data_IF_444055565997
#
_entry.id   IF_444055565997
#
_cell.length_a   1.000
_cell.length_b   1.000
_cell.length_c   1.000
_cell.angle_alpha   90.00
_cell.angle_beta   90.00
_cell.angle_gamma   90.00
#
_symmetry.space_group_name_H-M   'P 1'
#
loop_
_entity.id
_entity.type
_entity.pdbx_description
1 polymer ?
#
# COMPACT_ATOMS: atom_id res chain seq x y z
N UNK A 1 44.04 -41.91 38.73
CA UNK A 1 43.04 -40.86 38.98
C UNK A 1 41.93 -40.19 37.70
N UNK A 2 40.53 -41.19 37.63
CA UNK A 2 40.45 -41.56 36.51
C UNK A 2 39.30 -40.09 36.56
N UNK A 3 39.68 -39.78 34.96
CA UNK A 3 38.94 -38.30 34.84
C UNK A 3 37.34 -38.73 34.27
N UNK A 4 36.43 -38.30 35.03
CA UNK A 4 35.03 -38.22 34.35
C UNK A 4 34.98 -37.30 33.52
N UNK A 5 34.63 -37.82 31.98
CA UNK A 5 34.26 -37.01 30.94
C UNK A 5 32.54 -36.74 30.78
N UNK A 6 33.09 -35.26 31.06
CA UNK A 6 31.71 -34.45 31.49
C UNK A 6 30.36 -34.22 29.79
N UNK A 7 29.56 -35.12 30.01
CA UNK A 7 28.24 -35.03 28.99
C UNK A 7 27.81 -33.34 29.35
N UNK A 8 28.51 -33.05 27.47
CA UNK A 8 27.26 -31.26 27.68
C UNK A 8 26.21 -31.84 26.66
N UNK A 9 24.91 -31.69 27.63
CA UNK A 9 23.45 -31.67 26.96
C UNK A 9 23.43 -30.99 25.54
N UNK A 10 24.13 -31.13 24.21
CA UNK A 10 23.90 -30.46 23.12
C UNK A 10 22.10 -30.22 22.58
N UNK A 11 21.73 -29.01 22.26
CA UNK A 11 20.87 -28.67 21.17
C UNK A 11 20.67 -29.41 20.19
N UNK A 12 19.40 -30.51 20.40
CA UNK A 12 19.56 -31.32 19.03
C UNK A 12 18.81 -30.73 17.66
N UNK A 13 19.72 -31.71 16.32
CA UNK A 13 18.63 -31.20 15.24
C UNK A 13 17.70 -31.29 15.02
N UNK A 14 16.68 -32.19 15.70
CA UNK A 14 15.41 -32.54 15.84
C UNK A 14 14.54 -31.37 16.92
N UNK A 15 14.84 -30.74 17.43
CA UNK A 15 14.67 -29.46 18.07
C UNK A 15 14.64 -28.65 16.82
N UNK A 16 15.61 -27.95 16.00
CA UNK A 16 15.52 -27.10 15.47
C UNK A 16 14.27 -27.17 14.24
N UNK A 17 14.26 -28.53 13.74
CA UNK A 17 13.31 -29.01 12.82
C UNK A 17 12.36 -28.70 12.95
N UNK A 18 11.67 -28.88 14.50
CA UNK A 18 9.85 -28.64 15.18
C UNK A 18 10.26 -27.10 15.21
N UNK A 19 11.40 -26.91 15.65
CA UNK A 19 11.12 -24.88 15.87
C UNK A 19 11.09 -24.18 13.95
N UNK A 20 11.31 -24.82 13.60
CA UNK A 20 11.19 -24.04 12.06
C UNK A 20 10.00 -24.58 11.70
N UNK A 21 9.57 -25.86 11.92
CA UNK A 21 8.02 -25.91 11.33
C UNK A 21 6.97 -25.31 11.99
N UNK A 22 7.03 -25.01 13.68
CA UNK A 22 6.27 -24.48 13.98
C UNK A 22 6.49 -22.86 13.70
N UNK A 23 7.60 -22.02 13.30
CA UNK A 23 7.53 -20.76 12.52
C UNK A 23 6.50 -20.56 11.34
N UNK A 24 7.22 -21.87 10.23
CA UNK A 24 6.66 -22.06 8.99
C UNK A 24 4.97 -22.00 9.22
N UNK A 25 4.06 -22.72 10.32
CA UNK A 25 2.66 -22.60 10.48
C UNK A 25 2.92 -21.08 10.48
N UNK A 26 3.27 -20.74 11.71
CA UNK A 26 2.99 -19.21 11.80
C UNK A 26 3.23 -18.13 10.69
N UNK A 27 4.42 -18.50 9.73
CA UNK A 27 4.31 -17.52 8.64
C UNK A 27 3.06 -17.91 7.43
N UNK A 28 2.47 -18.96 7.30
CA UNK A 28 1.38 -18.93 6.70
C UNK A 28 0.02 -18.73 7.27
N UNK A 29 0.44 -18.59 8.30
CA UNK A 29 -1.39 -17.60 9.13
C UNK A 29 -0.98 -16.23 8.58
N UNK A 30 0.24 -15.57 9.12
CA UNK A 30 0.58 -14.34 8.84
C UNK A 30 0.32 -13.21 7.60
N UNK A 31 1.31 -14.46 6.77
CA UNK A 31 0.90 -14.50 5.34
C UNK A 31 -0.04 -13.27 4.68
N UNK A 32 -1.39 -14.35 4.50
CA UNK A 32 -2.53 -14.12 4.05
C UNK A 32 -3.63 -12.19 4.16
N UNK A 33 -3.11 -12.32 5.98
CA UNK A 33 -3.87 -11.18 6.59
C UNK A 33 -2.49 -10.31 6.21
N UNK A 34 -1.48 -10.17 5.75
CA UNK A 34 -0.47 -9.09 5.47
C UNK A 34 -0.61 -8.39 3.88
N UNK A 35 -1.05 -9.29 3.43
CA UNK A 35 -1.57 -9.74 2.20
C UNK A 35 -2.93 -8.41 1.45
N UNK A 36 -3.60 -8.69 2.55
CA UNK A 36 -5.01 -8.70 2.50
C UNK A 36 -4.62 -6.66 3.24
N UNK A 37 -4.28 -6.59 4.18
CA UNK A 37 -3.77 -5.28 4.89
C UNK A 37 -3.33 -4.42 3.86
N UNK A 38 -2.49 -4.65 3.02
CA UNK A 38 -1.48 -3.85 1.70
C UNK A 38 -2.88 -3.71 0.77
N UNK A 39 -3.62 -4.53 0.27
CA UNK A 39 -4.57 -4.34 -0.72
C UNK A 39 -5.69 -3.14 -0.14
N UNK A 40 -6.20 -3.30 1.28
CA UNK A 40 -6.93 -2.57 2.02
C UNK A 40 -6.49 -1.05 2.09
N UNK A 41 -4.83 -0.96 2.41
CA UNK A 41 -4.53 0.60 2.27
C UNK A 41 -3.91 0.97 0.62
N UNK A 42 -4.01 0.23 -0.24
CA UNK A 42 -3.55 0.63 -1.30
C UNK A 42 -5.06 0.97 -1.71
N UNK A 43 -6.15 0.10 -1.30
CA UNK A 43 -8.04 0.90 -1.95
C UNK A 43 -7.98 2.16 -1.14
N UNK A 44 -7.93 2.22 -0.05
CA UNK A 44 -7.58 3.60 0.83
C UNK A 44 -6.94 4.85 0.53
N UNK A 45 -5.70 4.83 -0.33
CA UNK A 45 -5.35 5.75 -0.56
C UNK A 45 -5.53 5.88 -2.25
N UNK A 46 -5.86 5.14 -2.98
CA UNK A 46 -6.99 5.50 -3.95
C UNK A 46 -8.15 6.51 -3.99
N UNK A 47 -8.92 6.11 -3.31
CA UNK A 47 -9.94 6.65 -2.67
C UNK A 47 -9.67 8.28 -2.02
N UNK A 48 -8.69 8.25 -1.62
CA UNK A 48 -8.33 9.87 -0.91
C UNK A 48 -7.72 10.46 -2.05
N UNK A 49 -6.77 9.82 -3.12
CA UNK A 49 -6.34 10.21 -4.25
C UNK A 49 -7.25 10.64 -5.19
N UNK A 50 -8.48 10.49 -5.27
CA UNK A 50 -9.51 10.44 -5.91
C UNK A 50 -10.65 11.68 -5.56
N UNK A 51 -10.69 11.33 -4.32
CA UNK A 51 -10.71 12.94 -3.29
C UNK A 51 -10.25 14.51 -3.88
N UNK A 52 -8.81 13.78 -3.80
CA UNK A 52 -7.62 15.36 -3.84
C UNK A 52 -7.67 15.99 -5.38
N UNK A 53 -7.51 14.87 -6.04
CA UNK A 53 -8.04 15.51 -7.58
C UNK A 53 -9.16 16.04 -7.55
N UNK A 54 -10.70 15.89 -7.07
CA UNK A 54 -11.72 16.24 -7.44
C UNK A 54 -11.56 17.73 -6.10
N UNK A 55 -10.72 17.88 -5.40
CA UNK A 55 -10.80 19.19 -4.61
C UNK A 55 -10.01 19.91 -5.59
N UNK A 56 -9.01 19.35 -6.26
CA UNK A 56 -7.77 20.30 -7.23
C UNK A 56 -9.27 20.54 -8.18
N UNK A 57 -10.02 20.14 -9.13
CA UNK A 57 -10.85 19.90 -10.12
C UNK A 57 -11.96 21.59 -9.45
N UNK A 58 -12.17 20.80 -8.06
CA UNK A 58 -13.37 22.14 -7.98
C UNK A 58 -12.60 23.57 -7.45
N UNK A 59 -11.37 23.55 -7.49
CA UNK A 59 -10.65 24.29 -7.06
C UNK A 59 -10.44 25.20 -8.28
N UNK A 60 -10.19 24.58 -9.25
CA UNK A 60 -9.86 25.27 -10.92
C UNK A 60 -11.20 25.67 -11.18
N UNK A 61 -12.31 25.28 -10.76
CA UNK A 61 -13.68 25.93 -11.69
C UNK A 61 -14.17 26.76 -10.28
N UNK A 62 -13.85 26.98 -9.11
CA UNK A 62 -13.75 27.96 -8.40
C UNK A 62 -13.09 29.40 -8.63
N UNK A 63 -11.86 29.08 -9.32
CA UNK A 63 -11.03 30.04 -9.92
C UNK A 63 -11.48 30.74 -11.63
N UNK A 64 -11.40 29.83 -11.86
CA UNK A 64 -12.28 30.12 -13.41
C UNK A 64 -13.36 30.80 -13.59
N UNK A 65 -14.35 29.87 -13.30
CA UNK A 65 -15.99 30.06 -13.58
C UNK A 65 -16.03 29.22 -14.42
N UNK A 66 -15.40 28.11 -15.09
CA UNK A 66 -15.61 26.74 -15.82
C UNK A 66 -16.19 25.84 -15.67
N UNK A 67 -17.68 25.75 -15.90
CA UNK A 67 -18.04 23.87 -15.21
C UNK A 67 -17.13 22.89 -15.44
N UNK A 68 -16.48 22.98 -16.76
CA UNK A 68 -16.03 21.36 -17.29
C UNK A 68 -14.70 21.68 -17.32
N UNK A 69 -14.30 20.77 -16.18
CA UNK A 69 -12.88 20.16 -15.96
C UNK A 69 -12.10 18.99 -16.17
N UNK A 70 -11.11 19.18 -16.98
CA UNK A 70 -10.50 18.28 -17.80
C UNK A 70 -9.04 17.99 -16.29
N UNK A 71 -8.76 16.49 -16.36
CA UNK A 71 -7.19 16.35 -15.97
C UNK A 71 -5.62 16.77 -16.91
N UNK A 72 -6.20 17.30 -18.22
CA UNK A 72 -5.01 18.25 -18.86
C UNK A 72 -5.43 19.80 -18.08
N UNK A 73 -6.24 20.07 -18.08
CA UNK A 73 -6.11 21.54 -17.54
C UNK A 73 -6.22 21.25 -16.39
N UNK A 74 -6.24 20.70 -15.58
CA UNK A 74 -5.38 20.31 -14.22
C UNK A 74 -3.83 20.80 -13.79
N UNK A 75 -3.38 19.46 -15.20
CA UNK A 75 -2.12 19.78 -15.60
C UNK A 75 -1.48 20.88 -15.97
N UNK A 76 -2.09 20.96 -17.12
CA UNK A 76 -1.29 22.51 -17.70
C UNK A 76 -1.53 24.14 -16.57
N UNK A 77 -2.90 23.99 -15.98
CA UNK A 77 -2.37 24.72 -14.52
C UNK A 77 -2.14 25.05 -13.81
N UNK A 78 -1.43 23.64 -13.23
CA UNK A 78 -0.35 22.98 -12.30
C UNK A 78 -1.17 22.67 -11.06
N UNK A 79 -2.20 22.19 -11.13
CA UNK A 79 -3.20 21.77 -9.88
C UNK A 79 -2.68 20.63 -9.84
N UNK A 80 -2.29 19.62 -10.70
CA UNK A 80 -1.67 18.86 -10.96
C UNK A 80 -0.14 18.53 -10.89
N UNK A 81 0.59 18.04 -10.33
CA UNK A 81 2.16 17.50 -11.14
C UNK A 81 2.15 16.05 -11.95
N UNK A 82 3.11 16.53 -12.58
CA UNK A 82 3.83 15.03 -12.87
C UNK A 82 2.90 13.64 -12.77
N UNK A 83 3.57 13.56 -11.42
CA UNK A 83 3.43 12.11 -11.18
C UNK A 83 1.93 11.71 -10.61
N UNK A 84 0.91 12.89 -10.10
CA UNK A 84 -0.32 12.77 -9.75
C UNK A 84 -1.13 12.64 -11.21
N UNK A 85 -0.67 13.68 -12.39
CA UNK A 85 -1.41 13.14 -13.55
C UNK A 85 -1.20 12.18 -14.43
N UNK A 86 -0.26 11.43 -14.22
CA UNK A 86 0.63 10.42 -15.13
C UNK A 86 -0.39 8.94 -13.99
N UNK A 87 -0.46 9.10 -12.49
CA UNK A 87 -1.12 8.71 -11.85
C UNK A 87 -2.63 8.02 -11.94
N UNK A 88 -3.42 9.63 -12.32
CA UNK A 88 -4.85 9.79 -12.15
C UNK A 88 -5.50 9.03 -13.34
N UNK A 89 -4.45 9.76 -14.79
CA UNK A 89 -4.57 8.84 -15.89
C UNK A 89 -4.39 7.02 -15.86
N UNK A 90 -3.68 6.84 -15.41
CA UNK A 90 -3.34 5.00 -15.30
C UNK A 90 -4.39 4.44 -14.10
N UNK A 91 -5.34 5.28 -13.68
CA UNK A 91 -6.12 4.61 -12.65
C UNK A 91 -7.90 5.47 -13.04
N UNK A 92 -7.67 5.76 -14.60
CA UNK A 92 -8.59 6.46 -15.19
C UNK A 92 -9.67 7.10 -14.46
N UNK A 93 -9.17 8.16 -13.66
CA UNK A 93 -10.08 8.73 -12.66
C UNK A 93 -10.91 9.42 -13.12
N UNK A 94 -12.27 10.01 -13.21
CA UNK A 94 -13.48 10.29 -14.02
C UNK A 94 -13.37 11.48 -12.62
N UNK A 95 -12.97 12.96 -12.93
CA UNK A 95 -13.37 14.07 -12.47
C UNK A 95 -15.27 14.48 -12.42
N UNK A 96 -15.70 13.76 -11.22
CA UNK A 96 -17.17 14.13 -10.88
C UNK A 96 -17.51 15.28 -11.25
N UNK A 97 -18.40 15.80 -11.86
CA UNK A 97 -18.87 17.13 -11.90
C UNK A 97 -20.37 16.83 -11.53
N UNK A 98 -19.94 16.57 -10.26
CA UNK A 98 -21.40 16.64 -9.55
C UNK A 98 -21.43 18.67 -9.47
N UNK A 99 -22.81 18.58 -10.14
CA UNK A 99 -23.76 19.94 -10.39
C UNK A 99 -24.12 19.93 -8.92
#
# INVERSE_FOLDING_TARGET
MERRKKIMSGFTLIEMSIVIFIIGILLLLIMPKLGAQKSNAQKIGGEAFNEVVQTQADLYKSDTGESAVSLDQLYAKNYLNKKQFEKAKNEKIVIDSNE
#
